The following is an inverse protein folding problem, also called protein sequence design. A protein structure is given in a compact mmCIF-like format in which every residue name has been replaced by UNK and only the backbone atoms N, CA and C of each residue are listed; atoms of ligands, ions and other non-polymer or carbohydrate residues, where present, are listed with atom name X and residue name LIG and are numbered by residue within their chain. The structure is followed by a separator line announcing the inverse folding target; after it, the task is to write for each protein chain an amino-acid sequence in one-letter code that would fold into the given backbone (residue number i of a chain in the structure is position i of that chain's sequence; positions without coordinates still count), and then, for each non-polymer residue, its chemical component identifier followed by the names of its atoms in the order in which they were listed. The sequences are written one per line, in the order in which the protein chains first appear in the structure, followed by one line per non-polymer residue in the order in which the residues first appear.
data_IF_978175801543
#
_entry.id   IF_978175801543
#
_cell.length_a   1.000
_cell.length_b   1.000
_cell.length_c   1.000
_cell.angle_alpha   90.00
_cell.angle_beta   90.00
_cell.angle_gamma   90.00
#
_symmetry.space_group_name_H-M   'P 1'
#
loop_
_entity.id
_entity.type
_entity.pdbx_description
1 polymer ?
#
# COMPACT_ATOMS: atom_id res chain seq x y z
N UNK A 1 6.87 -2.27 7.46
CA UNK A 1 6.26 -1.73 6.69
C UNK A 1 5.77 -3.11 5.55
N UNK A 2 4.65 -3.26 4.86
CA UNK A 2 3.97 -4.43 4.28
C UNK A 2 3.92 -4.00 2.40
N UNK A 3 4.19 -4.81 1.34
CA UNK A 3 3.86 -4.82 0.25
C UNK A 3 2.64 -5.16 -0.05
N UNK A 4 1.66 -4.40 -0.43
CA UNK A 4 -0.09 -4.68 -0.65
C UNK A 4 -0.15 -5.21 -1.44
N UNK A 5 0.61 -4.50 -2.72
CA UNK A 5 0.34 -4.14 -4.69
C UNK A 5 1.47 -3.94 -4.99
N UNK A 6 2.01 -4.04 -6.10
CA UNK A 6 2.67 -3.94 -7.50
C UNK A 6 1.79 -3.82 -8.80
N UNK A 7 2.48 -3.01 -9.43
CA UNK A 7 1.71 -2.92 -11.16
C UNK A 7 3.36 -3.14 -11.67
N UNK A 8 3.54 -3.84 -13.09
CA UNK A 8 4.90 -3.66 -13.98
C UNK A 8 4.08 -2.73 -15.26
N UNK A 9 4.99 -1.83 -15.69
CA UNK A 9 4.27 -1.18 -16.71
C UNK A 9 5.49 -1.41 -17.62
N UNK A 10 5.09 -1.61 -18.80
CA UNK A 10 5.45 -1.23 -19.83
C UNK A 10 5.66 0.16 -20.84
N UNK A 11 6.47 0.69 -20.14
CA UNK A 11 6.54 2.38 -20.75
C UNK A 11 7.31 2.44 -21.84
N UNK A 12 6.90 3.29 -23.13
CA UNK A 12 7.74 3.44 -24.45
C UNK A 12 8.90 4.62 -24.11
N UNK A 13 9.95 4.76 -24.62
CA UNK A 13 10.57 6.21 -24.01
C UNK A 13 10.00 7.54 -25.03
N UNK A 14 10.30 8.36 -23.62
CA UNK A 14 9.43 9.62 -23.46
C UNK A 14 7.94 9.71 -23.32
N UNK A 15 7.35 8.50 -22.82
CA UNK A 15 5.79 8.69 -22.40
C UNK A 15 5.99 8.33 -20.50
N UNK A 16 4.54 8.72 -20.36
CA UNK A 16 4.33 8.75 -19.04
C UNK A 16 3.07 7.37 -18.59
N UNK A 17 3.40 6.74 -17.63
CA UNK A 17 2.27 5.48 -17.40
C UNK A 17 2.34 5.40 -15.84
N UNK A 18 0.49 5.39 -15.69
CA UNK A 18 -0.08 5.47 -14.65
C UNK A 18 -0.31 4.29 -13.82
N UNK A 19 -0.16 3.62 -12.97
CA UNK A 19 -0.32 2.92 -11.92
C UNK A 19 -1.56 3.16 -10.73
N UNK A 20 -2.52 2.54 -11.00
CA UNK A 20 -3.57 2.68 -10.18
C UNK A 20 -3.59 1.13 -9.05
N UNK A 21 -3.60 1.81 -7.64
CA UNK A 21 -4.03 1.13 -6.79
C UNK A 21 -5.53 0.86 -6.08
N UNK A 22 -5.98 0.01 -5.68
CA UNK A 22 -7.40 0.09 -4.60
C UNK A 22 -6.89 -0.80 -3.75
N UNK A 23 -6.98 0.01 -2.71
CA UNK A 23 -6.80 -0.90 -1.10
C UNK A 23 -8.43 -0.93 -0.39
N UNK A 24 -8.14 -1.75 0.24
CA UNK A 24 -9.55 -1.73 1.12
C UNK A 24 -8.97 -2.00 2.74
N UNK A 25 -9.69 -1.75 3.66
CA UNK A 25 -9.68 -2.75 4.86
C UNK A 25 -9.20 -3.91 5.05
N UNK A 26 -9.07 -5.07 4.38
CA UNK A 26 -8.41 -6.26 4.46
C UNK A 26 -7.62 -5.96 3.93
N UNK A 27 -6.40 -4.70 4.10
CA UNK A 27 -5.59 -5.06 3.08
C UNK A 27 -4.56 -4.72 4.54
N UNK A 28 -5.25 -4.37 4.95
CA UNK A 28 -4.44 -4.03 6.73
C UNK A 28 -4.82 -4.77 7.92
N UNK A 29 -5.22 -5.81 7.89
CA UNK A 29 -6.05 -6.78 8.44
C UNK A 29 -4.69 -7.87 9.10
N UNK A 30 -4.74 -7.88 9.91
CA UNK A 30 -3.36 -9.18 10.83
C UNK A 30 -4.01 -10.15 11.82
N UNK A 31 -3.39 -11.19 12.09
CA UNK A 31 -4.06 -12.03 13.26
C UNK A 31 -3.42 -11.54 14.49
N UNK A 32 -4.40 -11.20 15.42
CA UNK A 32 -4.29 -10.91 16.94
C UNK A 32 -3.99 -11.65 17.75
N UNK A 33 -3.56 -11.54 18.83
CA UNK A 33 -2.90 -12.57 19.85
C UNK A 33 -4.12 -13.59 19.75
N UNK A 34 -5.37 -13.42 19.90
CA UNK A 34 -6.79 -14.10 19.82
C UNK A 34 -6.91 -15.43 19.15
N UNK A 35 -5.67 -15.04 18.08
CA UNK A 35 -6.31 -15.65 16.72
C UNK A 35 -7.39 -15.32 15.62
N UNK A 36 -7.75 -14.10 16.18
CA UNK A 36 -9.39 -13.48 15.02
C UNK A 36 -8.17 -12.42 14.32
N UNK A 37 -8.91 -12.85 12.80
CA UNK A 37 -8.12 -12.16 11.96
C UNK A 37 -8.85 -10.09 11.56
N UNK A 38 -8.44 -9.36 12.30
CA UNK A 38 -8.99 -7.80 11.91
C UNK A 38 -8.22 -7.04 11.72
N UNK A 39 -8.56 -6.08 11.90
CA UNK A 39 -7.56 -4.67 11.75
C UNK A 39 -8.27 -3.71 12.86
N UNK A 40 -7.23 -3.11 13.61
CA UNK A 40 -7.19 -2.11 13.87
C UNK A 40 -7.54 -0.42 13.64
N UNK A 41 -8.74 0.25 14.50
CA UNK A 41 -8.86 1.59 13.74
C UNK A 41 -7.35 2.52 13.95
N UNK A 42 -7.48 3.69 12.80
CA UNK A 42 -5.97 4.58 12.69
C UNK A 42 -5.69 4.97 11.74
N UNK A 43 -4.32 6.03 12.18
CA UNK A 43 -3.64 5.57 10.75
C UNK A 43 -2.71 5.19 10.49
N UNK A 44 -2.88 5.00 9.00
CA UNK A 44 -2.31 3.99 7.95
C UNK A 44 -1.39 5.32 7.38
N UNK A 45 0.05 4.83 7.13
CA UNK A 45 0.83 5.10 6.03
C UNK A 45 1.42 4.82 4.51
N UNK A 46 0.54 5.23 3.39
CA UNK A 46 0.49 4.82 2.00
C UNK A 46 1.94 4.99 1.47
N UNK A 47 3.38 3.67 1.26
CA UNK A 47 4.19 4.03 0.84
C UNK A 47 4.31 3.63 -0.83
N UNK A 48 4.69 4.38 -1.96
CA UNK A 48 5.36 4.01 -2.92
C UNK A 48 6.53 4.47 -3.53
N UNK A 49 7.13 3.44 -4.29
CA UNK A 49 8.19 3.31 -4.54
C UNK A 49 8.63 2.39 -5.72
N UNK A 50 9.68 2.54 -6.49
CA UNK A 50 10.13 0.99 -7.03
C UNK A 50 11.03 0.18 -6.07
N UNK A 51 11.24 0.29 -5.38
CA UNK A 51 11.54 -1.18 -3.89
C UNK A 51 11.44 -0.35 -2.93
N UNK A 52 11.58 -1.58 -1.59
CA UNK A 52 10.87 -1.12 -0.42
C UNK A 52 12.08 -0.27 0.56
N UNK A 53 12.96 0.36 -0.39
CA UNK A 53 13.82 1.35 0.27
C UNK A 53 13.66 2.61 -0.01
N UNK A 54 13.26 3.20 -1.53
CA UNK A 54 13.51 4.16 -2.03
C UNK A 54 11.70 4.12 -2.58
N UNK A 55 11.48 5.08 -1.37
CA UNK A 55 10.13 5.65 -1.24
C UNK A 55 9.83 7.38 -1.53
N UNK A 56 8.62 7.14 -2.20
CA UNK A 56 8.19 8.66 -2.30
C UNK A 56 7.65 9.24 -0.90
N UNK A 57 7.70 10.46 -0.55
CA UNK A 57 6.56 11.13 0.74
C UNK A 57 5.13 9.75 1.01
N UNK A 58 4.98 9.77 2.04
CA UNK A 58 4.10 8.70 2.53
C UNK A 58 2.86 9.81 1.88
N UNK A 59 1.66 8.93 1.94
CA UNK A 59 0.20 9.70 1.94
C UNK A 59 -0.61 9.14 3.01
N UNK A 60 -1.04 9.47 3.73
CA UNK A 60 -1.76 9.02 5.67
C UNK A 60 -2.94 9.29 5.61
N UNK A 61 -3.45 7.91 5.45
CA UNK A 61 -5.00 7.85 5.62
C UNK A 61 -5.70 7.23 6.88
N UNK A 62 -6.55 7.75 7.40
CA UNK A 62 -7.37 6.95 8.40
C UNK A 62 -8.18 6.00 7.84
N UNK A 63 -7.98 4.86 9.14
CA UNK A 63 -9.31 3.59 8.80
C UNK A 63 -10.46 4.05 10.21
N UNK A 64 -11.69 4.20 10.26
CA UNK A 64 -12.20 4.58 11.10
C UNK A 64 -13.50 2.95 11.68
#
# INVERSE_FOLDING_TARGET
RELKGFCRLHIPAHNVGRAHFRLTEADVRYVHPDLHESSDPGAFDIWVGPNSRDLVDPIRVELR
#
